data_IF_096882723037
#
_entry.id   IF_096882723037
#
_cell.length_a   1.000
_cell.length_b   1.000
_cell.length_c   1.000
_cell.angle_alpha   90.00
_cell.angle_beta   90.00
_cell.angle_gamma   90.00
#
_symmetry.space_group_name_H-M   'P 1'
#
loop_
_entity.id
_entity.type
_entity.pdbx_description
1 polymer ?
#
# COMPACT_ATOMS: atom_id res chain seq x y z
N UNK A 1 17.71 5.39 23.86
CA UNK A 1 17.63 4.90 22.11
C UNK A 1 16.98 3.80 21.73
N UNK A 2 15.49 4.16 21.47
CA UNK A 2 14.49 3.04 20.98
C UNK A 2 14.05 3.73 19.71
N UNK A 3 14.74 4.79 19.35
CA UNK A 3 14.17 5.47 17.92
C UNK A 3 15.07 5.06 16.74
N UNK A 4 15.98 4.25 17.07
CA UNK A 4 17.04 3.90 15.52
C UNK A 4 16.59 2.43 15.58
N UNK A 5 16.06 1.57 15.92
CA UNK A 5 16.44 -0.11 15.41
C UNK A 5 15.17 0.12 14.32
N UNK A 6 15.60 -0.79 13.35
CA UNK A 6 14.36 -1.10 12.33
C UNK A 6 13.83 -1.70 12.88
N UNK A 7 12.25 -1.67 12.77
CA UNK A 7 11.25 -2.54 13.17
C UNK A 7 10.62 -3.55 12.26
N UNK A 8 11.22 -4.97 12.66
CA UNK A 8 11.00 -6.43 12.00
C UNK A 8 9.95 -6.30 12.63
N UNK A 9 8.84 -6.12 12.06
CA UNK A 9 7.23 -6.31 12.31
C UNK A 9 7.01 -8.19 11.67
N UNK A 10 7.90 -8.95 11.13
CA UNK A 10 7.29 -10.02 10.60
C UNK A 10 6.40 -10.09 9.47
N UNK A 11 5.83 -8.81 9.03
CA UNK A 11 4.97 -9.04 8.30
C UNK A 11 4.83 -9.42 6.73
N UNK A 12 4.38 -10.32 6.68
CA UNK A 12 3.89 -10.97 5.01
C UNK A 12 2.83 -11.09 4.27
N UNK A 13 2.96 -10.07 3.15
CA UNK A 13 2.52 -9.66 2.11
C UNK A 13 2.36 -9.94 0.62
N UNK A 14 1.80 -10.50 0.14
CA UNK A 14 1.62 -10.78 -1.45
C UNK A 14 0.63 -10.79 -2.06
N UNK A 15 0.96 -10.47 -3.38
CA UNK A 15 -0.36 -10.54 -4.68
C UNK A 15 0.26 -11.45 -5.61
N UNK A 16 -0.92 -11.49 -6.73
CA UNK A 16 -0.85 -12.45 -7.86
C UNK A 16 -1.81 -12.14 -8.90
N UNK A 17 -1.03 -12.38 -9.91
CA UNK A 17 -2.01 -11.82 -10.98
C UNK A 17 -2.32 -13.18 -11.70
N UNK A 18 -3.65 -13.00 -12.11
CA UNK A 18 -4.33 -14.33 -12.51
C UNK A 18 -5.35 -13.84 -14.08
N UNK A 19 -5.95 -14.91 -14.79
CA UNK A 19 -6.47 -14.32 -15.63
C UNK A 19 -8.03 -13.39 -15.01
N UNK A 20 -8.03 -12.35 -15.42
CA UNK A 20 -9.37 -11.68 -14.94
C UNK A 20 -9.26 -10.86 -13.80
N UNK A 21 -7.67 -10.86 -12.92
CA UNK A 21 -7.63 -9.94 -11.96
C UNK A 21 -6.23 -9.94 -11.22
N UNK A 22 -6.54 -9.93 -9.76
CA UNK A 22 -5.39 -10.03 -8.94
C UNK A 22 -6.17 -10.73 -7.46
N UNK A 23 -5.19 -11.36 -7.01
CA UNK A 23 -5.49 -11.75 -5.57
C UNK A 23 -4.00 -11.25 -4.30
N UNK A 24 -4.74 -10.27 -3.39
CA UNK A 24 -3.69 -9.92 -2.67
C UNK A 24 -3.86 -10.72 -1.42
N UNK A 25 -3.25 -10.73 -0.37
CA UNK A 25 -3.12 -11.19 0.69
C UNK A 25 -2.13 -10.58 1.50
N UNK A 26 -2.50 -10.71 3.01
CA UNK A 26 -1.53 -10.42 4.18
C UNK A 26 -2.15 -10.76 5.51
N UNK A 27 -0.85 -11.30 6.38
CA UNK A 27 -0.97 -11.36 7.88
C UNK A 27 -1.54 -10.11 8.61
N UNK A 28 -2.54 -10.59 9.53
CA UNK A 28 -2.75 -9.18 10.36
C UNK A 28 -2.10 -8.87 11.43
N UNK A 29 -0.75 -9.82 12.11
CA UNK A 29 -0.04 -9.15 13.50
C UNK A 29 0.69 -8.04 12.99
N UNK A 30 0.75 -7.33 14.07
CA UNK A 30 1.64 -6.13 14.33
C UNK A 30 2.24 -6.60 15.96
N UNK A 31 3.60 -5.99 15.87
CA UNK A 31 4.24 -6.65 16.72
C UNK A 31 5.59 -5.16 16.81
N UNK A 32 5.63 -4.97 18.09
CA UNK A 32 6.45 -3.86 18.73
C UNK A 32 7.74 -4.97 19.16
N UNK A 33 8.48 -5.31 19.06
CA UNK A 33 9.83 -6.20 19.46
C UNK A 33 8.95 -7.68 19.49
N UNK A 34 9.10 -7.79 20.61
CA UNK A 34 8.59 -9.32 21.12
C UNK A 34 6.97 -9.26 21.23
N UNK A 35 6.49 -7.81 22.01
CA UNK A 35 5.56 -7.44 22.19
C UNK A 35 4.36 -7.65 21.18
N UNK A 36 3.01 -8.06 21.27
CA UNK A 36 2.07 -8.21 20.05
C UNK A 36 1.28 -6.65 20.11
N UNK A 37 2.06 -5.78 19.64
CA UNK A 37 0.75 -4.25 19.81
C UNK A 37 -0.94 -4.79 19.24
N UNK A 38 -0.91 -5.36 18.09
CA UNK A 38 -2.28 -5.72 17.29
C UNK A 38 -2.31 -7.31 16.61
N UNK A 39 -3.37 -7.95 17.01
CA UNK A 39 -3.16 -9.07 16.50
C UNK A 39 -4.07 -9.47 15.52
N UNK A 40 -4.76 -8.46 14.74
CA UNK A 40 -5.96 -8.14 13.39
C UNK A 40 -5.88 -7.03 12.97
N UNK A 41 -4.76 -6.52 12.78
CA UNK A 41 -4.77 -5.39 11.49
C UNK A 41 -5.18 -5.85 10.28
N UNK A 42 -5.68 -5.11 9.84
CA UNK A 42 -5.91 -4.72 8.55
C UNK A 42 -4.63 -4.01 7.49
N UNK A 43 -3.95 -5.12 7.07
CA UNK A 43 -2.79 -4.23 6.08
C UNK A 43 -2.91 -3.87 4.45
N UNK A 44 -4.41 -4.42 3.91
CA UNK A 44 -4.68 -4.35 2.82
C UNK A 44 -5.96 -2.83 3.09
N UNK A 45 -5.44 -1.74 2.15
CA UNK A 45 -5.71 -0.16 2.31
C UNK A 45 -6.59 -0.45 0.93
N UNK A 46 -7.80 -0.04 0.70
CA UNK A 46 -8.41 0.41 -0.60
C UNK A 46 -7.89 1.89 -1.00
N UNK A 47 -7.31 2.01 -1.74
CA UNK A 47 -7.04 3.23 -2.27
C UNK A 47 -7.70 3.85 -3.47
N UNK A 48 -8.35 2.76 -3.97
CA UNK A 48 -9.53 3.49 -5.18
C UNK A 48 -10.56 1.62 -5.11
N UNK A 49 -11.62 1.86 -5.55
CA UNK A 49 -12.72 1.16 -5.56
C UNK A 49 -12.22 0.02 -6.51
N UNK A 50 -11.16 -0.09 -7.10
CA UNK A 50 -10.22 -1.56 -7.63
C UNK A 50 -9.16 -1.40 -7.45
N UNK A 51 -8.52 -0.90 -6.46
CA UNK A 51 -7.17 -1.00 -6.18
C UNK A 51 -7.01 -0.71 -5.02
N UNK A 52 -5.99 -1.50 -4.86
CA UNK A 52 -5.85 -2.22 -2.92
C UNK A 52 -3.93 -1.52 -3.13
N UNK A 53 -3.61 -1.23 -1.69
CA UNK A 53 -2.37 -1.47 -1.61
C UNK A 53 -2.06 -2.19 -0.13
N UNK A 54 -0.91 -2.96 0.07
CA UNK A 54 -0.18 -3.76 0.93
C UNK A 54 0.53 -2.97 1.77
N UNK A 55 0.50 -3.05 2.40
CA UNK A 55 1.21 -2.33 3.67
C UNK A 55 2.30 -2.99 4.64
N UNK A 56 3.56 -2.79 4.77
CA UNK A 56 4.60 -3.52 5.27
C UNK A 56 5.65 -2.29 5.54
N UNK A 57 6.64 -2.28 7.35
CA UNK A 57 7.24 -1.24 7.63
C UNK A 57 6.54 -0.21 8.40
N UNK A 58 7.11 0.49 8.94
CA UNK A 58 6.34 1.22 9.78
C UNK A 58 4.73 1.80 9.36
N UNK A 59 4.20 2.01 10.64
CA UNK A 59 2.87 1.75 10.55
C UNK A 59 2.23 3.26 10.24
N UNK A 60 2.73 4.31 11.21
CA UNK A 60 2.70 5.35 10.97
C UNK A 60 2.88 6.02 9.36
N UNK A 61 4.02 5.46 8.89
CA UNK A 61 4.55 5.71 7.94
C UNK A 61 3.59 5.67 6.21
N UNK A 62 3.31 4.28 6.54
CA UNK A 62 2.79 3.67 5.26
C UNK A 62 0.97 4.10 5.07
N UNK A 63 0.34 4.23 6.52
CA UNK A 63 -0.50 5.03 6.62
C UNK A 63 -0.63 6.05 6.12
N UNK A 64 0.09 7.03 6.58
CA UNK A 64 -0.28 8.65 5.93
C UNK A 64 0.62 8.74 4.33
N UNK A 65 1.24 7.89 3.77
CA UNK A 65 1.48 7.79 2.17
C UNK A 65 -0.11 7.24 1.63
N UNK A 66 -0.53 6.13 2.29
CA UNK A 66 -1.53 5.49 1.69
C UNK A 66 -2.96 6.44 1.17
N UNK A 67 -3.02 7.12 2.46
CA UNK A 67 -4.05 8.26 2.82
C UNK A 67 -3.74 9.68 1.51
N UNK A 68 -2.57 9.87 1.12
CA UNK A 68 -2.33 11.07 0.50
C UNK A 68 -2.52 10.81 -1.05
N UNK A 69 -2.04 9.26 -1.23
CA UNK A 69 -2.35 8.43 -2.57
C UNK A 69 -3.63 8.50 -2.75
N UNK A 70 -4.65 8.01 -2.31
CA UNK A 70 -5.92 8.08 -2.17
C UNK A 70 -6.25 9.15 -2.48
N UNK A 71 -6.01 9.94 -1.60
CA UNK A 71 -7.02 11.72 -1.81
C UNK A 71 -6.13 12.10 -3.32
N UNK A 72 -5.39 12.13 -3.96
CA UNK A 72 -4.73 12.51 -5.32
C UNK A 72 -5.43 11.73 -6.26
N UNK A 73 -5.46 10.24 -6.03
CA UNK A 73 -6.01 9.56 -7.22
C UNK A 73 -7.35 9.49 -7.32
N UNK A 74 -8.22 10.07 -6.26
CA UNK A 74 -9.71 10.16 -6.18
C UNK A 74 -10.10 11.70 -7.04
N UNK A 75 -8.97 12.66 -6.58
CA UNK A 75 -8.91 13.93 -7.18
C UNK A 75 -8.90 13.75 -8.81
N UNK A 76 -8.05 13.22 -9.12
CA UNK A 76 -7.33 12.55 -10.73
C UNK A 76 -8.49 11.92 -11.22
N UNK A 77 -9.20 10.98 -10.69
CA UNK A 77 -10.49 9.92 -11.55
C UNK A 77 -11.62 11.06 -11.23
N UNK A 78 -11.49 11.94 -10.39
CA UNK A 78 -12.91 13.13 -10.66
C UNK A 78 -12.25 14.11 -11.89
N UNK A 79 -11.56 14.86 -12.00
CA UNK A 79 -11.04 15.39 -13.04
C UNK A 79 -10.80 15.37 -14.57
N UNK A 80 -10.87 13.82 -14.50
CA UNK A 80 -11.08 12.93 -15.92
C UNK A 80 -11.64 12.05 -16.41
N UNK A 81 -12.87 12.08 -15.13
CA UNK A 81 -14.21 11.08 -15.57
C UNK A 81 -13.85 9.89 -15.71
N UNK A 82 -12.98 8.98 -15.72
CA UNK A 82 -12.10 7.68 -15.97
C UNK A 82 -11.82 7.01 -14.88
N UNK A 83 -12.06 6.07 -14.22
CA UNK A 83 -11.63 5.11 -13.38
C UNK A 83 -10.11 5.14 -13.39
N UNK A 84 -9.27 4.86 -12.47
CA UNK A 84 -7.66 5.19 -12.18
C UNK A 84 -6.96 4.22 -12.58
N UNK A 85 -5.85 4.41 -13.38
CA UNK A 85 -5.63 2.95 -14.05
C UNK A 85 -4.20 2.73 -12.55
N UNK A 86 -4.16 1.25 -12.51
CA UNK A 86 -3.08 0.93 -11.48
C UNK A 86 -1.77 1.21 -11.64
N UNK A 87 -1.12 1.30 -12.89
CA UNK A 87 0.10 1.96 -13.08
C UNK A 87 0.25 3.52 -12.44
N UNK A 88 -1.10 4.29 -12.30
CA UNK A 88 -0.97 5.68 -11.64
C UNK A 88 -0.58 5.89 -10.44
N UNK A 89 -1.68 5.10 -10.04
CA UNK A 89 -1.28 4.43 -8.47
C UNK A 89 -0.16 3.75 -7.89
N UNK A 90 0.28 3.26 -8.26
CA UNK A 90 1.95 2.47 -8.34
C UNK A 90 3.12 3.68 -8.71
N UNK A 91 2.67 4.48 -9.67
CA UNK A 91 3.31 6.18 -9.65
C UNK A 91 3.62 6.98 -8.19
N UNK A 92 2.49 7.30 -8.10
CA UNK A 92 2.27 8.07 -6.59
C UNK A 92 2.49 7.72 -5.71
N UNK A 93 2.64 6.34 -5.33
CA UNK A 93 3.09 5.74 -4.16
C UNK A 93 4.99 5.97 -4.92
N UNK A 94 5.24 5.62 -5.56
CA UNK A 94 7.15 5.97 -6.16
C UNK A 94 7.41 6.92 -5.70
N UNK A 95 6.69 8.10 -6.28
CA UNK A 95 7.00 8.99 -6.00
C UNK A 95 6.89 10.05 -4.83
N UNK A 96 5.89 9.29 -3.90
CA UNK A 96 5.95 9.62 -2.74
C UNK A 96 6.90 9.13 -1.35
N UNK A 97 7.12 7.75 -1.90
CA UNK A 97 8.23 7.01 -1.08
C UNK A 97 9.75 7.74 -1.42
N UNK A 98 10.13 8.01 -2.66
CA UNK A 98 11.04 8.41 -3.18
C UNK A 98 11.64 9.92 -2.56
N UNK A 99 10.37 10.57 -2.41
CA UNK A 99 10.62 12.10 -2.21
C UNK A 99 11.04 12.25 -0.83
N UNK A 100 10.62 11.18 0.71
CA UNK A 100 11.21 10.52 1.38
C UNK A 100 11.87 9.33 1.97
N UNK A 101 12.82 8.84 1.20
CA UNK A 101 13.27 7.97 1.43
C UNK A 101 14.18 7.48 2.26
N UNK A 102 14.45 9.10 3.43
CA UNK A 102 15.59 9.10 4.22
C UNK A 102 14.94 9.14 5.84
N UNK A 103 12.99 9.25 5.36
CA UNK A 103 12.87 9.21 6.52
C UNK A 103 11.38 8.55 7.02
N UNK A 104 10.46 7.72 5.66
CA UNK A 104 10.07 6.80 5.94
C UNK A 104 10.53 5.36 5.46
N UNK A 105 10.02 4.40 6.45
CA UNK A 105 10.01 3.26 6.13
C UNK A 105 8.98 2.17 5.82
N UNK A 106 8.75 2.52 4.48
CA UNK A 106 8.00 1.84 3.85
C UNK A 106 7.72 0.66 2.56
N UNK A 107 7.47 -0.19 2.68
CA UNK A 107 7.52 -1.47 1.91
C UNK A 107 5.82 -1.86 0.92
N UNK A 108 5.61 -0.98 -0.31
CA UNK A 108 4.25 -1.21 -0.66
C UNK A 108 4.27 -1.49 -2.02
N UNK A 109 2.81 -3.13 -2.01
CA UNK A 109 2.62 -3.54 -2.71
C UNK A 109 1.31 -2.60 -3.68
N UNK A 110 1.23 -2.51 -4.61
CA UNK A 110 0.20 -1.70 -5.44
C UNK A 110 -0.67 -2.73 -6.56
N UNK A 111 -1.70 -3.03 -5.60
CA UNK A 111 -2.45 -4.18 -7.13
C UNK A 111 -3.66 -3.73 -7.33
N UNK A 112 -4.47 -4.24 -8.06
CA UNK A 112 -5.48 -3.64 -8.88
C UNK A 112 -5.88 -4.12 -9.92
N UNK A 113 -7.57 -3.68 -10.78
CA UNK A 113 -7.55 -3.94 -12.14
C UNK A 113 -8.09 -3.06 -12.72
N UNK A 114 -7.86 -2.55 -13.94
CA UNK A 114 -7.89 -1.53 -14.65
C UNK A 114 -8.74 -2.03 -15.95
N UNK A 115 -9.57 -1.40 -16.71
CA UNK A 115 -10.06 -1.85 -18.07
C UNK A 115 -9.17 -1.88 -19.70
N UNK A 116 -7.89 -1.26 -18.65
CA UNK A 116 -7.24 -1.11 -20.10
C UNK A 116 -5.90 -2.40 -20.17
N UNK A 117 -5.54 -2.71 -18.81
CA UNK A 117 -4.51 -3.89 -18.75
C UNK A 117 -4.83 -4.91 -18.01
N UNK A 118 -6.03 -4.96 -17.33
CA UNK A 118 -6.61 -6.03 -16.38
C UNK A 118 -6.34 -6.06 -15.28
N UNK A 119 -5.63 -7.10 -14.29
CA UNK A 119 -5.46 -7.27 -13.27
C UNK A 119 -3.92 -6.93 -13.30
N UNK A 120 -2.96 -5.71 -12.42
CA UNK A 120 -1.84 -5.67 -12.45
C UNK A 120 -1.35 -5.59 -10.47
N UNK A 121 -0.34 -5.80 -10.78
CA UNK A 121 0.68 -5.75 -9.17
C UNK A 121 2.21 -5.10 -9.75
#
# INVERSE_FOLDING_TARGET
>A
EWTAEPVSTGTTIMAVEFDGGVVIGADSRTTTGAYIANRVTDKLTPVHDRIFCCRSGSAADTQAVADAVAYQLAFHSVELEEPPRVRTAARLFQQSCYRYREELSAGIIVAGWDPRRGGQV
#
